data_IF_122161717756
#
_entry.id   IF_122161717756
#
_cell.length_a   1.000
_cell.length_b   1.000
_cell.length_c   1.000
_cell.angle_alpha   90.00
_cell.angle_beta   90.00
_cell.angle_gamma   90.00
#
_symmetry.space_group_name_H-M   'P 1'
#
loop_
_entity.id
_entity.type
_entity.pdbx_description
1 polymer ?
#
# COMPACT_ATOMS: atom_id res chain seq x y z
N UNK A 1 -0.91 0.40 17.36
CA UNK A 1 -2.36 1.69 17.43
C UNK A 1 -3.34 1.34 16.51
N UNK A 2 -4.39 2.16 16.43
CA UNK A 2 -5.87 1.91 15.56
C UNK A 2 -5.17 2.37 14.10
N UNK A 3 -4.17 3.52 13.87
CA UNK A 3 -4.04 3.97 12.42
C UNK A 3 -3.34 2.69 11.27
N UNK A 4 -2.54 2.51 12.20
CA UNK A 4 -1.70 1.03 11.14
C UNK A 4 -2.69 0.04 10.90
N UNK A 5 -3.71 -0.20 11.81
CA UNK A 5 -4.56 -1.57 11.24
C UNK A 5 -5.32 -1.11 10.42
N UNK A 6 -6.19 -0.02 10.12
CA UNK A 6 -6.60 1.09 9.15
C UNK A 6 -5.94 0.76 7.99
N UNK A 7 -4.39 1.45 8.20
CA UNK A 7 -4.08 1.58 6.52
C UNK A 7 -3.33 0.39 6.48
N UNK A 8 -3.38 -1.15 7.04
CA UNK A 8 -3.49 -2.41 6.31
C UNK A 8 -4.64 -3.21 5.99
N UNK A 9 -5.81 -2.73 6.29
CA UNK A 9 -7.14 -3.03 5.38
C UNK A 9 -7.59 -2.40 4.32
N UNK A 10 -6.91 -1.15 4.42
CA UNK A 10 -7.16 0.31 3.02
C UNK A 10 -6.07 -0.68 2.13
N UNK A 11 -4.90 -1.32 2.14
CA UNK A 11 -4.10 -1.95 1.62
C UNK A 11 -4.77 -2.73 1.32
N UNK A 12 -5.43 -3.83 2.29
CA UNK A 12 -6.04 -4.83 1.69
C UNK A 12 -6.83 -4.64 0.62
N UNK A 13 -7.84 -3.74 0.58
CA UNK A 13 -9.08 -3.39 -0.32
C UNK A 13 -8.04 -2.52 -1.51
N UNK A 14 -7.55 -1.94 -2.01
CA UNK A 14 -6.60 -1.57 -2.63
C UNK A 14 -6.17 -2.74 -4.01
N UNK A 15 -5.40 -3.65 -2.94
CA UNK A 15 -4.83 -4.76 -4.01
C UNK A 15 -6.29 -5.88 -4.08
N UNK A 16 -6.85 -5.95 -3.25
CA UNK A 16 -8.36 -6.77 -3.75
C UNK A 16 -8.63 -6.08 -4.60
N UNK A 17 -9.14 -4.75 -4.82
CA UNK A 17 -9.87 -4.11 -6.20
C UNK A 17 -9.14 -4.71 -7.49
N UNK A 18 -7.48 -4.19 -7.59
CA UNK A 18 -6.80 -4.43 -8.42
C UNK A 18 -6.98 -5.83 -9.06
N UNK A 19 -6.92 -7.30 -8.10
CA UNK A 19 -6.78 -8.57 -8.09
C UNK A 19 -7.92 -9.09 -8.88
N UNK A 20 -9.41 -8.77 -8.27
CA UNK A 20 -10.70 -8.95 -9.02
C UNK A 20 -10.65 -8.29 -10.23
N UNK A 21 -10.59 -7.23 -10.57
CA UNK A 21 -10.43 -6.62 -11.86
C UNK A 21 -9.70 -7.35 -12.77
N UNK A 22 -8.47 -7.95 -12.59
CA UNK A 22 -7.64 -7.85 -13.97
C UNK A 22 -7.42 -9.59 -13.70
N UNK A 23 -7.87 -10.34 -12.25
CA UNK A 23 -7.72 -12.04 -12.18
C UNK A 23 -6.75 -12.54 -12.33
N UNK A 24 -5.70 -11.32 -11.72
CA UNK A 24 -4.50 -11.45 -11.51
C UNK A 24 -3.65 -11.07 -10.51
N UNK A 25 -3.03 -12.27 -9.64
CA UNK A 25 -2.18 -11.85 -8.19
C UNK A 25 -0.98 -12.14 -8.29
N UNK A 26 -0.49 -12.31 -9.29
CA UNK A 26 1.30 -11.87 -9.49
C UNK A 26 1.69 -10.47 -8.90
N UNK A 27 0.48 -9.66 -9.81
CA UNK A 27 0.73 -8.11 -9.33
C UNK A 27 1.08 -7.78 -8.00
N UNK A 28 -0.59 -7.74 -7.22
CA UNK A 28 -0.54 -7.83 -5.61
C UNK A 28 0.90 -8.27 -4.72
N UNK A 29 0.84 -9.54 -5.27
CA UNK A 29 2.19 -10.42 -4.90
C UNK A 29 3.56 -9.62 -4.80
N UNK A 30 4.00 -9.17 -6.38
CA UNK A 30 4.99 -8.78 -6.60
C UNK A 30 5.29 -6.93 -5.96
N UNK A 31 3.91 -6.31 -5.89
CA UNK A 31 3.57 -5.24 -5.58
C UNK A 31 3.74 -5.46 -3.97
N UNK A 32 3.31 -6.10 -3.03
CA UNK A 32 3.57 -6.22 -1.48
C UNK A 32 5.14 -6.36 -1.03
N UNK A 33 5.86 -7.71 -1.85
CA UNK A 33 7.17 -8.07 -2.04
C UNK A 33 7.76 -6.73 -1.94
N UNK A 34 7.76 -5.76 -3.55
CA UNK A 34 8.60 -4.41 -3.17
C UNK A 34 7.99 -3.64 -2.51
N UNK A 35 7.20 -3.65 -1.90
CA UNK A 35 6.83 -2.07 -0.86
C UNK A 35 7.69 -2.56 0.84
N UNK A 36 7.27 -4.28 0.95
CA UNK A 36 8.21 -5.00 2.31
C UNK A 36 9.71 -4.69 2.13
N UNK A 37 10.49 -4.88 0.74
CA UNK A 37 11.62 -4.87 0.46
C UNK A 37 12.01 -3.42 0.27
N UNK A 38 11.31 -2.54 -0.13
CA UNK A 38 11.55 -0.94 -0.18
C UNK A 38 11.55 -0.68 1.76
N UNK A 39 10.48 -0.42 2.41
CA UNK A 39 10.02 0.17 3.92
C UNK A 39 11.54 -0.70 4.30
N UNK A 40 11.71 -1.79 4.97
CA UNK A 40 12.44 -2.90 5.71
C UNK A 40 14.13 -2.63 4.95
N UNK A 41 14.29 -3.49 4.08
CA UNK A 41 15.81 -3.66 3.68
C UNK A 41 16.81 -2.11 2.86
N UNK A 42 15.64 -1.44 2.52
CA UNK A 42 16.31 0.02 1.93
C UNK A 42 16.66 1.09 2.79
N UNK A 43 14.98 1.55 3.29
CA UNK A 43 14.75 2.72 3.76
C UNK A 43 14.97 2.13 5.79
N UNK A 44 14.83 1.14 6.07
CA UNK A 44 15.21 0.95 7.56
C UNK A 44 14.23 1.19 8.71
N UNK A 45 12.86 1.19 8.04
CA UNK A 45 11.71 1.69 8.61
C UNK A 45 11.25 -0.21 9.35
N UNK A 46 10.37 0.20 10.03
CA UNK A 46 10.08 -1.41 10.74
C UNK A 46 8.98 -1.56 9.67
N UNK A 47 8.33 -2.89 9.38
CA UNK A 47 7.73 -3.67 8.39
C UNK A 47 6.85 -4.07 8.87
N UNK A 48 5.94 -3.37 9.19
CA UNK A 48 4.52 -4.43 10.35
C UNK A 48 4.82 -4.17 11.86
N UNK A 49 5.87 -3.25 12.11
CA UNK A 49 6.45 -3.26 13.82
C UNK A 49 7.35 -4.05 13.77
N UNK A 50 8.06 -4.73 12.65
CA UNK A 50 9.36 -5.56 12.82
C UNK A 50 10.49 -4.90 12.29
N UNK A 51 11.69 -4.84 13.13
CA UNK A 51 12.55 -4.49 12.69
C UNK A 51 13.69 -5.61 11.80
N UNK A 52 13.89 -4.60 10.67
CA UNK A 52 14.39 -5.56 9.98
C UNK A 52 16.03 -4.72 9.98
N UNK A 53 17.22 -5.41 9.91
CA UNK A 53 18.54 -5.09 8.87
C UNK A 53 18.44 -4.42 8.10
N UNK A 54 18.57 -2.89 8.11
CA UNK A 54 18.81 -2.35 6.74
C UNK A 54 19.82 -1.34 6.45
N UNK A 55 20.24 -1.81 5.11
CA UNK A 55 20.93 -0.14 4.01
C UNK A 55 21.14 0.80 4.91
N UNK A 56 19.88 1.56 5.12
CA UNK A 56 19.87 2.67 5.74
C UNK A 56 19.46 3.02 6.98
N UNK A 57 19.94 3.29 8.47
CA UNK A 57 19.58 3.31 9.48
C UNK A 57 18.23 4.74 9.58
N UNK A 58 17.54 4.60 9.35
CA UNK A 58 16.43 6.01 9.57
C UNK A 58 16.29 6.31 10.84
N UNK A 59 16.41 7.11 11.44
CA UNK A 59 15.82 7.59 13.00
C UNK A 59 15.00 8.65 12.59
N UNK A 60 13.59 8.43 12.53
CA UNK A 60 12.71 9.45 12.40
C UNK A 60 12.67 10.45 13.76
N UNK A 61 13.01 11.13 13.14
CA UNK A 61 12.82 12.55 14.60
C UNK A 61 11.40 13.35 14.22
N UNK A 62 10.61 13.01 14.50
CA UNK A 62 8.81 13.95 14.22
C UNK A 62 7.97 13.20 14.87
N UNK A 63 6.70 14.18 14.45
CA UNK A 63 5.60 13.62 14.70
C UNK A 63 5.23 11.96 14.50
N UNK A 64 4.49 11.31 15.38
CA UNK A 64 4.50 10.21 15.06
C UNK A 64 3.44 9.79 13.91
N UNK A 65 2.16 10.71 13.92
CA UNK A 65 1.25 10.85 12.56
C UNK A 65 1.92 10.77 11.33
N UNK A 66 2.93 11.26 11.37
CA UNK A 66 3.64 11.74 9.99
C UNK A 66 4.64 10.15 9.90
N UNK A 67 5.31 9.76 11.05
CA UNK A 67 6.64 9.24 10.72
C UNK A 67 6.16 7.86 10.92
N UNK A 68 4.91 7.57 11.62
CA UNK A 68 4.12 6.23 11.54
C UNK A 68 4.29 5.16 12.94
N UNK A 69 5.64 6.40 13.51
CA UNK A 69 6.22 5.41 14.95
C UNK A 69 6.61 4.02 15.05
N UNK A 70 6.65 3.13 15.99
CA UNK A 70 6.85 1.85 15.95
C UNK A 70 6.14 0.66 14.94
N UNK A 71 5.04 1.58 13.74
CA UNK A 71 5.04 0.96 12.74
C UNK A 71 5.71 1.58 11.23
N UNK A 72 6.35 2.40 11.33
CA UNK A 72 7.44 2.39 10.30
C UNK A 72 6.35 3.64 9.22
N UNK A 73 6.66 3.75 8.32
CA UNK A 73 5.34 4.11 7.24
C UNK A 73 4.24 4.11 7.16
N UNK A 74 3.84 2.60 7.29
CA UNK A 74 2.80 2.02 6.88
C UNK A 74 1.90 2.59 8.46
N UNK A 75 2.30 3.05 9.21
CA UNK A 75 1.63 3.70 10.81
C UNK A 75 1.49 5.16 10.02
N UNK A 76 1.60 5.57 9.02
CA UNK A 76 1.48 6.75 8.81
C UNK A 76 0.05 7.50 8.09
N UNK A 77 -0.23 8.55 8.21
CA UNK A 77 -1.47 9.25 8.14
C UNK A 77 -1.11 9.49 6.44
N UNK A 78 0.18 9.49 6.00
CA UNK A 78 0.27 10.42 4.43
C UNK A 78 -0.06 8.72 3.85
N UNK A 79 0.21 7.62 4.04
CA UNK A 79 -0.13 6.27 3.84
C UNK A 79 -1.51 6.17 3.53
N UNK A 80 -2.30 6.56 4.65
CA UNK A 80 -3.83 6.69 4.52
C UNK A 80 -4.50 7.15 3.16
N UNK A 81 -3.72 8.57 3.10
CA UNK A 81 -4.15 9.33 1.61
C UNK A 81 -3.99 8.85 0.92
N UNK A 82 -2.60 8.42 0.34
CA UNK A 82 -2.00 8.05 -0.56
C UNK A 82 -2.89 6.52 -0.77
N UNK A 83 -3.37 5.67 0.08
CA UNK A 83 -4.70 4.42 -0.17
C UNK A 83 -5.74 5.06 -0.78
N UNK A 84 -6.42 5.79 -0.15
CA UNK A 84 -7.43 6.67 -0.48
C UNK A 84 -7.68 7.11 -1.32
N UNK A 85 -6.23 7.53 -1.85
CA UNK A 85 -6.74 8.23 -3.61
C UNK A 85 -6.58 7.42 -4.48
N UNK A 86 -5.50 6.32 -4.16
CA UNK A 86 -5.41 5.07 -4.93
C UNK A 86 -6.64 4.08 -5.09
N UNK A 87 -7.26 3.85 -4.26
CA UNK A 87 -8.53 3.44 -4.44
C UNK A 87 -9.90 4.43 -5.09
N UNK A 88 -9.99 5.68 -4.58
CA UNK A 88 -10.42 6.48 -5.70
C UNK A 88 -10.44 6.33 -7.09
N UNK A 89 -9.16 6.31 -7.45
CA UNK A 89 -8.37 6.63 -8.82
C UNK A 89 -8.69 5.40 -9.72
N UNK A 90 -8.42 4.06 -8.45
CA UNK A 90 -8.58 2.63 -9.33
C UNK A 90 -10.50 2.30 -9.68
N UNK A 91 -11.06 2.87 -8.70
CA UNK A 91 -12.66 2.63 -8.32
C UNK A 91 -13.16 3.26 -9.75
N UNK A 92 -12.55 4.45 -9.85
CA UNK A 92 -13.21 5.31 -11.07
C UNK A 92 -12.60 5.37 -12.46
N UNK A 93 -11.52 4.38 -12.39
CA UNK A 93 -10.97 3.67 -13.63
C UNK A 93 -11.45 2.57 -14.04
N UNK A 94 -12.17 1.70 -13.33
CA UNK A 94 -13.19 0.78 -13.48
C UNK A 94 -14.68 0.98 -13.53
N UNK A 95 -15.10 2.01 -12.68
CA UNK A 95 -16.58 2.40 -13.17
C UNK A 95 -16.22 3.19 -14.56
N UNK A 96 -15.61 3.45 -15.07
CA UNK A 96 -15.92 3.98 -16.58
C UNK A 96 -16.33 2.36 -17.13
N UNK A 97 -17.15 2.44 -18.15
CA UNK A 97 -18.04 1.33 -18.43
C UNK A 97 -16.46 1.45 -19.58
N UNK A 98 -16.54 -0.02 -19.53
CA UNK A 98 -16.11 -0.68 -20.74
C UNK A 98 -16.76 -0.32 -21.95
N UNK A 99 -16.95 0.81 -22.34
CA UNK A 99 -17.13 1.24 -23.32
C UNK A 99 -16.87 1.15 -25.04
N UNK A 100 -15.83 0.33 -24.66
CA UNK A 100 -15.23 -0.56 -26.20
C UNK A 100 -14.97 -1.98 -25.70
N UNK A 101 -15.64 -3.35 -25.70
CA UNK A 101 -15.30 -4.25 -26.13
C UNK A 101 -17.32 -4.78 -26.70
N UNK A 102 -17.51 -4.32 -28.23
CA UNK A 102 -17.83 -4.85 -29.36
C UNK A 102 -16.64 -5.84 -30.45
N UNK A 103 -16.41 -6.76 -30.28
CA UNK A 103 -16.20 -7.40 -30.86
C UNK A 103 -16.24 -9.30 -30.99
N UNK A 104 -17.52 -9.37 -31.46
CA UNK A 104 -18.40 -10.56 -31.79
C UNK A 104 -16.94 -11.52 -32.22
N UNK A 105 -16.68 -12.56 -31.87
CA UNK A 105 -16.74 -13.52 -32.73
C UNK A 105 -16.56 -15.03 -31.91
#
# INVERSE_FOLDING_TARGET
GILPLVNLFLAGIFLGIYTIHKNNLWFPIGAHLTWNYLQGPIFGFEVSGNKINSLFEQKPNGHELLTGGNFGFEGSIILTLFLMISIFYMDGYFQKPNIFKPSTL
#
